data_IF_608689607786
#
_entry.id   IF_608689607786
#
_cell.length_a   1.000
_cell.length_b   1.000
_cell.length_c   1.000
_cell.angle_alpha   90.00
_cell.angle_beta   90.00
_cell.angle_gamma   90.00
#
_symmetry.space_group_name_H-M   'P 1'
#
loop_
_entity.id
_entity.type
_entity.pdbx_description
1 polymer ?
#
# COMPACT_ATOMS: atom_id res chain seq x y z
N UNK A 1 -5.13 69.63 -77.39
CA UNK A 1 -6.10 69.57 -76.68
C UNK A 1 -6.30 68.66 -76.50
N UNK A 2 -6.34 67.57 -75.31
CA UNK A 2 -6.70 66.18 -74.90
C UNK A 2 -7.62 65.87 -73.83
N UNK A 3 -8.78 65.94 -73.99
CA UNK A 3 -9.62 65.54 -73.10
C UNK A 3 -9.28 64.30 -71.96
N UNK A 4 -9.75 64.62 -70.84
CA UNK A 4 -9.47 63.17 -69.57
C UNK A 4 -10.67 62.83 -69.21
N UNK A 5 -11.05 61.39 -69.39
CA UNK A 5 -12.40 60.90 -69.43
C UNK A 5 -12.00 60.64 -67.71
N UNK A 6 -12.72 61.10 -67.24
CA UNK A 6 -12.67 60.41 -65.58
C UNK A 6 -13.75 59.22 -65.60
N UNK A 7 -12.87 58.22 -65.21
CA UNK A 7 -13.79 56.39 -64.71
C UNK A 7 -14.20 56.36 -63.01
N UNK A 8 -14.84 56.45 -63.41
CA UNK A 8 -15.77 56.41 -61.45
C UNK A 8 -15.71 54.82 -61.36
N UNK A 9 -14.50 54.36 -60.68
CA UNK A 9 -14.51 53.30 -59.77
C UNK A 9 -15.91 53.32 -58.95
N UNK A 10 -16.78 52.22 -59.00
CA UNK A 10 -17.66 51.58 -57.42
C UNK A 10 -17.02 50.41 -57.51
N UNK A 11 -16.14 50.62 -56.01
CA UNK A 11 -16.10 49.19 -54.93
C UNK A 11 -17.39 48.91 -54.52
N UNK A 12 -17.58 47.67 -54.91
CA UNK A 12 -18.69 46.66 -53.94
C UNK A 12 -17.59 46.31 -53.11
N UNK A 13 -18.15 46.79 -51.56
CA UNK A 13 -17.31 46.14 -50.65
C UNK A 13 -18.29 44.99 -50.11
N UNK A 14 -18.03 43.93 -50.05
CA UNK A 14 -18.27 42.30 -50.20
C UNK A 14 -18.27 42.27 -48.11
N UNK A 15 -18.85 42.51 -47.28
CA UNK A 15 -18.70 41.88 -46.06
C UNK A 15 -19.05 40.24 -46.00
N UNK A 16 -18.11 39.38 -45.67
CA UNK A 16 -17.85 38.24 -45.26
C UNK A 16 -18.83 37.74 -43.90
N UNK A 17 -19.91 36.94 -44.02
CA UNK A 17 -20.53 36.68 -43.08
C UNK A 17 -19.88 35.22 -42.70
N UNK A 18 -19.22 35.59 -41.36
CA UNK A 18 -18.37 34.34 -40.35
C UNK A 18 -19.79 33.71 -39.57
N UNK A 19 -20.46 32.67 -40.36
CA UNK A 19 -20.97 31.61 -40.25
C UNK A 19 -19.97 31.05 -38.68
N UNK A 20 -19.91 31.37 -37.31
CA UNK A 20 -19.53 30.42 -36.21
C UNK A 20 -20.13 29.41 -36.30
N UNK A 21 -19.56 27.93 -36.98
CA UNK A 21 -19.75 26.73 -36.10
C UNK A 21 -19.64 26.72 -35.10
N UNK A 22 -20.63 27.01 -33.87
CA UNK A 22 -20.13 25.98 -32.60
C UNK A 22 -19.72 24.46 -32.92
N UNK A 23 -18.64 24.19 -32.71
CA UNK A 23 -18.30 23.01 -32.56
C UNK A 23 -18.95 22.26 -30.99
N UNK A 24 -19.80 21.57 -31.27
CA UNK A 24 -20.48 20.85 -29.62
C UNK A 24 -19.33 19.94 -28.70
N UNK A 25 -18.47 20.16 -28.41
CA UNK A 25 -17.79 19.87 -27.06
C UNK A 25 -18.68 18.58 -27.31
N UNK A 26 -17.89 17.20 -27.47
CA UNK A 26 -18.20 16.19 -27.00
C UNK A 26 -18.69 15.47 -25.54
N UNK A 27 -19.76 15.25 -25.22
CA UNK A 27 -20.41 15.23 -23.76
C UNK A 27 -18.93 14.37 -23.43
N UNK A 28 -18.03 13.95 -22.08
CA UNK A 28 -17.47 13.57 -21.47
C UNK A 28 -17.97 12.00 -21.66
N UNK A 29 -17.36 11.05 -21.84
CA UNK A 29 -17.86 9.62 -22.02
C UNK A 29 -18.28 9.53 -20.33
N UNK A 30 -19.87 9.41 -20.28
CA UNK A 30 -19.92 9.04 -18.89
C UNK A 30 -19.53 7.45 -18.20
N UNK A 31 -18.53 7.41 -18.17
CA UNK A 31 -17.60 6.08 -17.80
C UNK A 31 -19.18 5.96 -16.36
N UNK A 32 -19.81 4.78 -17.02
CA UNK A 32 -20.78 4.00 -16.01
C UNK A 32 -19.73 3.27 -14.75
N UNK A 33 -20.14 3.63 -13.55
CA UNK A 33 -19.60 3.63 -12.31
C UNK A 33 -19.84 1.94 -12.27
N UNK A 34 -18.56 0.99 -12.61
CA UNK A 34 -18.45 -0.40 -12.73
C UNK A 34 -18.79 -0.34 -10.85
N UNK A 35 -20.07 -0.86 -10.83
CA UNK A 35 -19.87 -1.60 -9.49
C UNK A 35 -20.10 -2.48 -9.55
N UNK A 36 -18.10 -2.59 -8.88
CA UNK A 36 -17.42 -4.04 -8.55
C UNK A 36 -18.08 -4.65 -7.27
N UNK A 37 -18.14 -5.55 -7.37
CA UNK A 37 -19.29 -6.71 -6.02
C UNK A 37 -17.95 -6.45 -4.64
N UNK A 38 -18.32 -5.45 -3.99
CA UNK A 38 -17.06 -5.81 -2.72
C UNK A 38 -17.75 -6.90 -1.76
N UNK A 39 -16.49 -7.86 -1.58
CA UNK A 39 -16.70 -9.16 -0.96
C UNK A 39 -15.74 -8.82 0.46
N UNK A 40 -15.20 -7.79 0.77
CA UNK A 40 -14.80 -7.84 2.12
C UNK A 40 -14.99 -5.94 1.93
N UNK A 41 -14.95 -5.47 3.24
CA UNK A 41 -14.87 -3.96 3.69
C UNK A 41 -14.45 -3.66 5.01
N UNK A 42 -13.94 -3.05 5.64
CA UNK A 42 -13.62 -2.62 6.99
C UNK A 42 -12.91 -1.39 6.74
N UNK A 43 -13.83 -0.30 7.47
CA UNK A 43 -13.73 0.84 7.63
C UNK A 43 -13.04 1.69 8.79
N UNK A 44 -12.76 0.51 9.97
CA UNK A 44 -12.43 0.95 11.39
C UNK A 44 -12.93 1.77 12.34
N UNK A 45 -14.24 2.14 11.57
CA UNK A 45 -15.25 2.99 12.61
C UNK A 45 -15.48 3.03 13.68
N UNK A 46 -15.35 1.46 14.70
CA UNK A 46 -15.51 0.83 15.35
C UNK A 46 -14.56 1.50 16.49
N UNK A 47 -15.60 0.81 18.00
CA UNK A 47 -14.39 1.52 19.24
C UNK A 47 -13.31 0.38 19.37
N UNK A 48 -13.41 -0.77 18.26
CA UNK A 48 -12.16 -2.10 19.20
C UNK A 48 -11.96 -2.83 17.05
N UNK A 49 -11.23 -3.69 17.61
CA UNK A 49 -10.84 -4.21 16.25
C UNK A 49 -12.23 -5.71 15.97
N UNK A 50 -12.36 -5.42 14.65
CA UNK A 50 -13.75 -5.84 14.69
C UNK A 50 -12.92 -7.54 14.66
N UNK A 51 -13.57 -8.99 15.72
CA UNK A 51 -13.04 -9.62 15.72
C UNK A 51 -13.50 -10.95 15.05
N UNK A 52 -14.70 -10.46 13.82
CA UNK A 52 -15.11 -10.87 13.13
C UNK A 52 -14.64 -11.54 11.92
N UNK A 53 -13.87 -9.90 11.78
CA UNK A 53 -13.06 -10.36 10.43
C UNK A 53 -11.20 -10.40 10.66
N UNK A 54 -11.16 -9.57 11.83
CA UNK A 54 -9.49 -9.98 12.21
C UNK A 54 -8.77 -11.12 13.17
N UNK A 55 -8.07 -11.76 12.88
CA UNK A 55 -7.42 -12.62 14.31
C UNK A 55 -6.10 -10.96 14.45
N UNK A 56 -5.71 -11.57 16.08
CA UNK A 56 -4.32 -10.77 16.27
C UNK A 56 -3.54 -11.84 16.54
N UNK A 57 -1.97 -11.66 15.72
CA UNK A 57 -0.95 -13.10 15.61
C UNK A 57 -0.67 -12.19 16.96
N UNK A 58 -0.11 -13.32 17.79
CA UNK A 58 0.68 -13.25 19.20
C UNK A 58 1.85 -14.31 18.78
N UNK A 59 3.26 -13.61 18.09
CA UNK A 59 3.84 -14.77 18.35
C UNK A 59 5.43 -14.20 18.63
N UNK A 60 6.37 -14.66 19.12
CA UNK A 60 7.64 -14.60 19.14
C UNK A 60 8.44 -15.01 17.61
N UNK A 61 7.72 -15.41 16.90
CA UNK A 61 8.90 -16.36 15.59
C UNK A 61 9.16 -14.79 14.94
N UNK A 62 10.21 -14.54 15.30
CA UNK A 62 10.78 -13.73 14.11
C UNK A 62 11.57 -14.38 12.55
N UNK A 63 11.23 -13.78 11.66
CA UNK A 63 11.42 -13.93 10.05
C UNK A 63 12.84 -12.48 9.93
N UNK A 64 13.55 -13.27 9.21
CA UNK A 64 14.67 -11.73 8.77
C UNK A 64 15.21 -11.12 9.98
N UNK A 65 15.30 -11.40 10.92
CA UNK A 65 16.07 -11.04 12.12
C UNK A 65 14.99 -9.43 12.22
N UNK A 66 14.04 -9.79 12.34
CA UNK A 66 12.90 -8.75 13.01
C UNK A 66 12.97 -8.74 14.86
N UNK A 67 12.77 -7.25 15.03
CA UNK A 67 13.31 -7.16 16.44
C UNK A 67 12.26 -7.61 17.29
N UNK A 68 11.22 -7.51 17.05
CA UNK A 68 9.60 -7.19 18.16
C UNK A 68 9.46 -8.68 17.79
N UNK A 69 8.10 -8.77 19.27
CA UNK A 69 7.21 -9.81 19.18
C UNK A 69 6.00 -9.53 18.96
N UNK A 70 4.95 -9.77 18.17
CA UNK A 70 3.96 -9.26 17.85
C UNK A 70 2.96 -9.93 19.80
N UNK A 71 2.00 -8.99 19.63
CA UNK A 71 1.27 -9.46 21.09
C UNK A 71 -0.26 -8.73 20.64
N UNK A 72 -0.81 -8.83 21.56
CA UNK A 72 -2.32 -9.14 21.77
C UNK A 72 -2.55 -7.64 22.90
N UNK A 73 -2.08 -6.40 22.51
CA UNK A 73 -1.97 -5.38 23.27
C UNK A 73 -2.82 -3.83 22.67
N UNK A 74 -4.15 -3.46 23.16
CA UNK A 74 -3.80 -1.63 22.82
C UNK A 74 -3.14 -0.86 22.80
N UNK A 75 -2.00 -1.09 23.63
CA UNK A 75 -0.47 -0.35 22.77
C UNK A 75 -0.40 -0.36 21.74
N UNK A 76 -0.58 -2.16 20.94
CA UNK A 76 0.61 -1.73 19.86
C UNK A 76 -0.54 -2.10 18.39
N UNK A 77 -2.31 -2.27 19.14
CA UNK A 77 -3.12 -2.56 17.93
C UNK A 77 -4.35 -1.67 18.58
N UNK A 78 -4.98 -0.63 18.13
CA UNK A 78 -5.95 0.03 18.53
C UNK A 78 -7.15 0.86 17.24
N UNK A 79 -7.95 1.10 17.51
CA UNK A 79 -8.80 2.07 16.90
C UNK A 79 -9.35 3.16 17.61
N UNK A 80 -8.76 4.68 16.32
CA UNK A 80 -8.31 5.69 16.69
C UNK A 80 -9.78 6.47 16.22
N UNK A 81 -9.83 7.74 16.55
CA UNK A 81 -11.14 8.50 16.11
C UNK A 81 -10.72 9.28 14.52
N UNK A 82 -11.05 9.69 14.58
CA UNK A 82 -10.89 10.63 13.10
C UNK A 82 -9.63 11.96 13.73
N UNK A 83 -10.23 12.43 14.74
CA UNK A 83 -9.10 12.99 15.38
C UNK A 83 -7.53 12.98 15.54
N UNK A 84 -7.47 11.55 15.68
CA UNK A 84 -6.14 11.04 16.05
C UNK A 84 -5.25 10.61 14.80
N UNK A 85 -6.07 10.39 14.05
CA UNK A 85 -6.02 10.08 12.19
C UNK A 85 -6.26 10.97 11.64
N UNK A 86 -6.17 12.50 11.25
CA UNK A 86 -6.40 13.66 10.66
C UNK A 86 -6.89 12.78 9.06
N UNK A 87 -8.00 13.13 8.31
CA UNK A 87 -7.72 12.66 7.24
C UNK A 87 -8.88 11.27 6.67
N UNK A 88 -8.70 10.61 7.84
CA UNK A 88 -9.42 9.53 7.85
C UNK A 88 -10.87 9.80 7.91
N UNK A 89 -11.65 9.08 7.17
CA UNK A 89 -12.79 9.19 6.71
C UNK A 89 -13.80 9.23 8.70
N UNK A 90 -13.52 7.62 9.06
CA UNK A 90 -14.77 7.56 10.02
C UNK A 90 -13.66 7.15 11.56
N UNK A 91 -12.59 6.78 11.31
CA UNK A 91 -11.76 6.43 12.06
C UNK A 91 -10.41 5.86 11.56
N UNK A 92 -9.70 5.18 12.17
CA UNK A 92 -8.51 4.44 11.40
C UNK A 92 -8.13 2.99 12.41
N UNK A 93 -7.77 1.89 11.95
CA UNK A 93 -6.52 1.28 12.73
C UNK A 93 -5.56 1.67 13.28
N UNK A 94 -4.91 1.71 14.27
CA UNK A 94 -3.35 2.25 14.19
C UNK A 94 -2.93 0.88 14.70
N UNK A 95 -1.60 0.61 13.95
CA UNK A 95 -0.21 -0.38 14.29
C UNK A 95 0.71 0.35 14.91
N UNK A 96 0.96 0.20 15.88
CA UNK A 96 2.24 1.08 16.45
C UNK A 96 3.69 -0.61 17.32
N UNK A 97 4.76 0.26 16.87
CA UNK A 97 5.60 -0.56 17.60
C UNK A 97 6.01 0.43 18.83
N UNK A 98 6.17 -0.40 20.13
CA UNK A 98 6.81 -0.04 21.19
C UNK A 98 8.22 -0.90 21.65
N UNK A 99 8.84 0.18 22.30
CA UNK A 99 10.20 -0.37 22.76
C UNK A 99 9.30 -0.64 24.43
N UNK A 100 10.33 -1.63 24.50
CA UNK A 100 9.65 -2.44 25.61
C UNK A 100 11.09 -3.38 26.15
N UNK A 101 11.89 -2.90 26.54
CA UNK A 101 13.35 -3.57 26.80
C UNK A 101 12.95 -5.21 28.00
N UNK A 102 13.52 -6.30 27.70
CA UNK A 102 13.17 -7.19 27.94
C UNK A 102 11.94 -8.09 28.06
N UNK A 103 11.01 -7.66 27.17
CA UNK A 103 9.80 -8.57 26.78
C UNK A 103 9.83 -10.03 26.93
N UNK A 104 9.08 -10.65 27.60
CA UNK A 104 9.66 -12.14 27.56
C UNK A 104 8.33 -12.64 27.11
N UNK A 105 8.18 -13.06 25.65
CA UNK A 105 7.36 -13.95 25.02
C UNK A 105 6.60 -15.57 25.91
N UNK A 106 5.74 -15.90 25.97
CA UNK A 106 4.56 -16.97 26.38
C UNK A 106 5.68 -18.48 26.60
N UNK A 107 6.64 -18.09 25.06
CA UNK A 107 7.63 -19.33 24.81
C UNK A 107 9.16 -19.13 25.53
N UNK A 108 9.36 -18.08 26.13
CA UNK A 108 10.42 -17.39 27.05
C UNK A 108 11.06 -16.71 25.96
N UNK A 109 11.14 -16.54 24.89
CA UNK A 109 11.91 -15.37 24.10
C UNK A 109 11.87 -14.30 24.70
N UNK A 110 13.19 -13.87 24.25
CA UNK A 110 13.01 -12.01 24.96
C UNK A 110 13.52 -11.28 23.82
N UNK A 111 13.03 -10.10 24.04
CA UNK A 111 12.37 -9.11 22.95
C UNK A 111 12.67 -7.91 23.64
N UNK A 112 13.23 -6.49 22.84
CA UNK A 112 12.76 -5.42 22.95
C UNK A 112 12.32 -5.22 22.32
N UNK A 113 11.44 -5.19 21.77
CA UNK A 113 10.46 -4.27 21.27
C UNK A 113 8.90 -5.59 20.72
N UNK A 114 7.89 -4.93 20.85
CA UNK A 114 6.70 -5.25 20.89
C UNK A 114 6.13 -4.62 19.82
N UNK A 115 5.09 -5.22 19.08
CA UNK A 115 4.52 -4.56 17.78
C UNK A 115 2.88 -5.37 17.44
N UNK A 116 1.85 -4.99 16.83
CA UNK A 116 0.90 -5.53 16.06
C UNK A 116 1.06 -5.99 14.62
N UNK A 117 0.30 -7.35 14.83
CA UNK A 117 0.26 -7.72 13.46
C UNK A 117 -1.25 -8.29 13.56
N UNK A 118 -1.97 -8.08 12.24
CA UNK A 118 -3.34 -8.39 12.11
C UNK A 118 -3.75 -9.48 10.76
N UNK A 119 -4.67 -10.23 10.85
CA UNK A 119 -4.91 -11.10 9.60
C UNK A 119 -6.50 -11.71 9.17
N UNK A 120 -6.94 -11.85 8.74
CA UNK A 120 -7.68 -12.73 8.31
C UNK A 120 -8.46 -13.73 7.73
N UNK A 121 -7.18 -14.82 8.26
CA UNK A 121 -6.87 -16.09 7.94
C UNK A 121 -7.98 -17.35 8.94
N UNK A 122 -9.02 -17.97 8.04
CA UNK A 122 -9.56 -18.70 8.13
C UNK A 122 -10.82 -17.85 8.83
N UNK A 123 -10.92 -16.53 8.03
CA UNK A 123 -12.14 -15.60 8.61
C UNK A 123 -12.72 -15.14 6.98
N UNK A 124 -11.42 -14.69 6.16
CA UNK A 124 -11.33 -14.26 4.97
C UNK A 124 -10.35 -14.40 4.31
N UNK A 125 -10.43 -15.62 2.30
CA UNK A 125 -9.82 -16.21 2.12
C UNK A 125 -10.11 -15.60 1.17
N UNK A 126 -9.98 -15.12 -0.03
CA UNK A 126 -9.61 -14.00 -1.37
C UNK A 126 -8.71 -15.06 -2.45
N UNK A 127 -9.40 -15.44 -3.64
CA UNK A 127 -9.12 -15.61 -5.15
C UNK A 127 -9.29 -14.52 -6.07
N UNK A 128 -8.03 -13.95 -6.14
CA UNK A 128 -8.70 -12.40 -7.39
C UNK A 128 -9.73 -11.42 -6.92
N UNK A 129 -9.32 -10.25 -7.82
CA UNK A 129 -10.10 -9.11 -7.40
C UNK A 129 -9.46 -8.09 -7.23
N UNK A 130 -9.82 -6.88 -7.35
CA UNK A 130 -9.13 -5.86 -6.15
C UNK A 130 -9.03 -5.62 -4.88
N UNK A 131 -7.37 -5.89 -4.39
CA UNK A 131 -7.29 -5.59 -2.57
C UNK A 131 -6.58 -4.42 -2.58
N UNK A 132 -7.26 -3.69 -1.97
CA UNK A 132 -6.52 -2.33 -1.62
C UNK A 132 -7.23 -1.53 -0.18
N UNK A 133 -6.22 -1.16 0.36
CA UNK A 133 -5.68 -0.49 1.84
C UNK A 133 -5.34 1.24 1.35
N UNK A 134 -5.92 2.29 2.22
CA UNK A 134 -6.07 3.63 2.25
C UNK A 134 -4.84 4.00 3.36
N UNK A 135 -3.58 3.65 3.22
CA UNK A 135 -2.29 3.80 4.59
C UNK A 135 -1.59 5.25 4.41
N UNK A 136 -1.22 5.45 5.88
CA UNK A 136 -0.28 6.68 6.56
C UNK A 136 0.41 6.25 7.03
N UNK A 137 1.46 6.65 6.61
CA UNK A 137 2.83 5.93 7.52
C UNK A 137 3.31 7.31 7.93
N UNK A 138 4.64 6.43 9.30
CA UNK A 138 5.70 8.03 9.66
C UNK A 138 6.91 7.68 9.25
N UNK A 139 7.61 8.70 8.58
CA UNK A 139 8.99 8.12 8.44
C UNK A 139 10.02 7.89 9.56
N UNK A 140 10.97 7.31 8.93
CA UNK A 140 12.06 6.63 10.30
C UNK A 140 12.36 5.29 9.79
N UNK A 141 14.18 5.51 9.24
CA UNK A 141 15.02 4.52 8.81
C UNK A 141 14.15 3.17 9.53
N UNK A 142 14.30 1.68 9.21
CA UNK A 142 14.21 0.86 9.89
C UNK A 142 12.69 0.36 10.38
N UNK A 143 11.81 1.18 10.01
CA UNK A 143 10.35 1.15 10.70
C UNK A 143 10.21 0.58 8.83
N UNK A 144 9.10 -1.20 9.47
CA UNK A 144 9.12 -1.96 8.24
C UNK A 144 7.38 -2.28 8.22
N UNK A 145 6.56 -1.24 8.14
CA UNK A 145 4.87 -1.75 8.35
C UNK A 145 4.94 -2.05 6.82
N UNK A 146 3.88 -3.71 6.69
CA UNK A 146 3.44 -4.17 5.28
C UNK A 146 1.99 -4.30 5.31
N UNK A 147 1.54 -4.19 4.31
CA UNK A 147 0.25 -4.37 3.82
C UNK A 147 0.52 -5.63 2.65
N UNK A 148 0.05 -6.71 2.52
CA UNK A 148 0.55 -8.24 2.18
C UNK A 148 -0.58 -9.18 2.09
N UNK A 149 -0.92 -9.79 1.50
CA UNK A 149 -1.59 -11.44 1.38
C UNK A 149 -0.80 -12.41 1.68
N UNK A 150 -1.38 -13.77 2.07
CA UNK A 150 -0.62 -14.93 2.08
C UNK A 150 -1.22 -16.26 1.77
N UNK A 151 -0.76 -16.98 1.00
CA UNK A 151 -1.73 -18.29 0.99
C UNK A 151 -1.40 -19.50 1.94
N UNK A 152 -2.05 -20.24 2.40
CA UNK A 152 -2.57 -21.43 3.71
C UNK A 152 -1.97 -21.95 3.66
N UNK A 153 -0.99 -22.60 2.89
CA UNK A 153 -0.04 -23.71 2.65
C UNK A 153 1.22 -23.24 3.10
N UNK A 154 2.37 -23.92 2.63
CA UNK A 154 3.77 -23.90 2.86
C UNK A 154 4.40 -22.66 1.87
N UNK A 155 4.96 -21.99 2.39
CA UNK A 155 5.83 -20.68 1.91
C UNK A 155 6.94 -21.67 1.67
N UNK A 156 7.44 -20.98 -0.10
CA UNK A 156 7.01 -19.90 -0.53
C UNK A 156 5.90 -20.68 -1.62
N UNK A 157 5.69 -21.66 -1.63
CA UNK A 157 5.06 -22.30 -2.55
C UNK A 157 3.54 -21.72 -2.84
N UNK A 158 2.74 -21.64 -1.72
CA UNK A 158 1.59 -20.50 -1.58
C UNK A 158 1.55 -19.65 -2.59
N UNK A 159 2.86 -18.83 -2.78
CA UNK A 159 3.04 -17.51 -2.70
C UNK A 159 2.16 -16.33 -2.06
N UNK A 160 3.29 -15.53 -1.53
CA UNK A 160 2.94 -13.94 -1.15
C UNK A 160 2.60 -13.12 -2.01
N UNK A 161 2.12 -12.26 -2.25
CA UNK A 161 1.51 -10.58 -2.68
C UNK A 161 1.98 -9.46 -1.68
N UNK A 162 3.10 -8.64 -1.77
CA UNK A 162 3.15 -7.78 -0.73
C UNK A 162 3.15 -6.24 -1.48
N UNK A 163 1.54 -6.10 -1.31
CA UNK A 163 0.32 -4.92 -1.79
C UNK A 163 1.40 -3.58 -1.58
N UNK A 164 2.05 -3.37 -0.36
CA UNK A 164 2.85 -2.45 0.17
C UNK A 164 3.75 -3.11 0.93
N UNK A 165 4.90 -2.71 0.72
CA UNK A 165 5.89 -2.19 1.94
C UNK A 165 6.80 -0.98 1.99
N UNK A 166 7.69 -0.83 3.67
CA UNK A 166 8.05 0.65 3.62
C UNK A 166 8.69 -0.02 4.57
N UNK A 167 10.30 0.88 4.68
CA UNK A 167 11.56 0.64 5.22
C UNK A 167 11.72 1.90 6.14
N UNK A 168 11.12 2.85 5.82
CA UNK A 168 11.08 4.26 6.80
C UNK A 168 12.06 4.84 5.97
N UNK A 169 12.15 4.94 4.80
CA UNK A 169 12.56 6.29 3.87
C UNK A 169 11.22 6.90 3.04
N UNK A 170 10.69 8.29 3.20
CA UNK A 170 9.24 8.15 2.98
C UNK A 170 9.12 8.72 1.67
N UNK A 171 10.21 9.01 0.87
CA UNK A 171 10.16 9.43 -0.74
C UNK A 171 9.72 7.68 -1.59
N UNK A 172 9.37 7.05 -0.64
CA UNK A 172 9.22 5.45 -1.53
C UNK A 172 8.07 4.48 -0.90
N UNK A 173 7.71 3.70 -1.60
CA UNK A 173 7.52 2.26 -0.86
C UNK A 173 7.66 1.30 -1.96
N UNK A 174 7.83 0.03 -1.44
CA UNK A 174 7.90 -0.71 -2.72
C UNK A 174 6.50 -2.26 -2.80
N UNK A 175 6.36 -2.90 -3.82
CA UNK A 175 5.33 -3.73 -4.06
C UNK A 175 6.27 -5.57 -4.45
N UNK A 176 6.08 -6.16 -4.01
CA UNK A 176 6.60 -7.48 -3.97
C UNK A 176 5.99 -8.84 -4.27
N UNK A 177 6.40 -9.92 -4.74
CA UNK A 177 5.79 -11.03 -5.11
C UNK A 177 7.11 -11.91 -5.05
N UNK A 178 6.32 -12.69 -4.07
CA UNK A 178 7.19 -13.98 -3.55
C UNK A 178 6.79 -15.86 -3.65
N UNK A 179 7.13 -16.63 -4.44
CA UNK A 179 7.23 -17.72 -5.05
C UNK A 179 7.94 -18.53 -5.02
N UNK A 180 7.78 -19.97 -5.33
CA UNK A 180 8.91 -20.98 -5.32
C UNK A 180 10.27 -20.91 -6.58
N UNK A 181 11.09 -20.58 -6.54
CA UNK A 181 12.02 -20.07 -7.06
C UNK A 181 12.32 -18.66 -7.35
N UNK A 182 11.70 -17.66 -6.73
CA UNK A 182 11.79 -16.15 -6.87
C UNK A 182 11.15 -15.91 -5.48
N UNK A 183 11.97 -15.98 -4.30
CA UNK A 183 11.15 -15.48 -2.78
C UNK A 183 12.93 -15.35 -1.81
N UNK A 184 12.38 -14.30 -0.75
CA UNK A 184 13.31 -14.03 0.12
C UNK A 184 14.23 -13.12 -0.82
N UNK A 185 15.23 -13.15 -1.17
CA UNK A 185 16.88 -12.16 -1.75
C UNK A 185 15.97 -11.89 -3.34
N UNK A 186 15.51 -13.01 -4.03
CA UNK A 186 15.31 -13.51 -5.69
C UNK A 186 13.47 -12.94 -5.66
N UNK A 187 13.12 -12.35 -4.40
CA UNK A 187 11.58 -12.06 -4.49
C UNK A 187 11.58 -10.76 -6.08
N UNK A 188 10.64 -11.23 -6.65
CA UNK A 188 10.45 -10.10 -7.78
C UNK A 188 10.11 -8.68 -6.81
N UNK A 189 10.14 -7.43 -7.11
CA UNK A 189 9.85 -6.18 -6.57
C UNK A 189 10.29 -5.28 -7.18
N UNK A 190 9.08 -4.14 -7.13
CA UNK A 190 9.33 -2.74 -8.33
C UNK A 190 8.66 -1.86 -6.46
N UNK A 191 9.80 -0.61 -6.66
CA UNK A 191 9.57 0.68 -5.90
C UNK A 191 9.06 1.89 -6.93
N UNK A 192 7.87 2.78 -5.87
CA UNK A 192 7.32 3.79 -6.91
C UNK A 192 8.11 4.99 -6.09
N UNK A 193 8.41 6.16 -6.84
CA UNK A 193 8.92 7.17 -5.50
C UNK A 193 8.23 8.07 -5.53
N UNK A 194 7.56 8.57 -3.99
CA UNK A 194 6.81 10.23 -4.57
C UNK A 194 7.24 11.54 -4.53
N UNK A 195 6.61 12.01 -4.82
CA UNK A 195 7.04 13.73 -5.06
C UNK A 195 7.11 13.72 -2.91
N UNK A 196 8.00 15.43 -2.79
CA UNK A 196 8.29 15.46 -1.87
C UNK A 196 6.61 16.14 -0.75
N UNK A 197 6.54 16.51 -1.69
CA UNK A 197 4.61 17.38 -1.14
C UNK A 197 3.60 16.25 -0.95
N UNK A 198 4.01 14.60 -1.42
CA UNK A 198 2.89 13.58 -1.41
C UNK A 198 3.64 12.51 -1.15
N UNK A 199 4.24 12.30 -0.24
CA UNK A 199 5.60 11.00 0.71
C UNK A 199 4.25 10.14 1.20
N UNK A 200 4.77 8.99 1.48
CA UNK A 200 3.98 8.13 2.24
C UNK A 200 3.78 8.41 3.69
N UNK A 201 3.80 10.07 4.26
CA UNK A 201 3.79 10.38 5.41
C UNK A 201 1.95 10.97 5.00
N UNK A 202 1.85 11.25 3.99
CA UNK A 202 0.13 11.24 3.63
C UNK A 202 -0.59 10.01 3.16
N UNK A 203 -1.92 10.55 2.88
CA UNK A 203 -2.52 9.11 2.98
C UNK A 203 -2.27 8.97 1.05
N UNK A 204 -2.43 7.76 1.42
CA UNK A 204 -2.59 6.62 -0.01
C UNK A 204 -3.17 5.84 -0.22
N UNK A 205 -3.84 5.38 -0.90
CA UNK A 205 -4.41 3.96 -1.34
C UNK A 205 -3.20 3.27 -2.35
N UNK A 206 -3.06 2.38 -1.44
CA UNK A 206 -2.18 0.85 -1.87
C UNK A 206 -2.80 -0.53 -2.29
N UNK A 207 -3.16 -0.68 -3.75
CA UNK A 207 -3.38 -1.68 -4.24
C UNK A 207 -3.13 -2.72 -5.07
N UNK A 208 -3.62 -4.50 -5.38
CA UNK A 208 -3.28 -4.90 -6.76
C UNK A 208 -4.56 -5.19 -7.12
N UNK A 209 -4.56 -5.36 -8.42
CA UNK A 209 -5.69 -6.28 -9.29
C UNK A 209 -4.81 -7.41 -9.48
N UNK A 210 -5.64 -8.24 -8.99
CA UNK A 210 -5.11 -9.50 -8.93
C UNK A 210 -5.98 -10.47 -9.76
N UNK A 211 -5.46 -11.46 -11.09
CA UNK A 211 -6.30 -12.04 -11.73
C UNK A 211 -5.76 -13.45 -12.02
N UNK A 212 -6.66 -14.41 -12.71
CA UNK A 212 -5.45 -15.23 -12.92
C UNK A 212 -4.10 -15.59 -13.98
N UNK A 213 -4.29 -14.79 -14.31
CA UNK A 213 -2.66 -14.48 -15.47
C UNK A 213 -2.19 -13.51 -15.04
N UNK A 214 -2.28 -12.31 -13.51
CA UNK A 214 -1.15 -10.85 -13.63
C UNK A 214 -2.15 -10.78 -12.25
N UNK A 215 -0.53 -9.84 -12.27
CA UNK A 215 -1.06 -8.65 -10.83
C UNK A 215 -0.55 -7.79 -11.22
N UNK A 216 -1.63 -6.61 -10.92
CA UNK A 216 -0.86 -5.38 -11.18
C UNK A 216 -0.73 -4.45 -10.13
N UNK A 217 0.12 -3.71 -9.77
CA UNK A 217 -0.08 -2.97 -8.57
C UNK A 217 0.05 -1.88 -8.65
N UNK A 218 -0.83 -0.85 -7.90
CA UNK A 218 -1.33 0.60 -8.11
C UNK A 218 -1.02 1.18 -6.72
N UNK A 219 -0.34 2.63 -6.93
CA UNK A 219 -0.65 3.39 -5.44
C UNK A 219 -1.23 4.77 -6.52
N UNK A 220 -2.23 4.86 -5.68
CA UNK A 220 -3.29 6.50 -5.85
C UNK A 220 -3.62 6.16 -7.13
N UNK A 221 -4.06 5.13 -7.97
CA UNK A 221 -4.70 4.27 -9.00
C UNK A 221 -4.04 4.51 -9.73
N UNK A 222 -2.49 5.08 -9.39
CA UNK A 222 -0.89 4.44 -10.84
C UNK A 222 -0.39 2.90 -10.66
N UNK A 223 -0.43 2.62 -11.77
CA UNK A 223 0.28 1.53 -12.11
C UNK A 223 1.64 1.18 -11.94
N UNK A 224 1.62 1.16 -10.99
CA UNK A 224 3.82 0.97 -10.33
C UNK A 224 4.29 -0.23 -10.79
N UNK A 225 3.51 -1.68 -10.74
CA UNK A 225 4.21 -2.68 -10.87
C UNK A 225 3.38 -3.71 -11.55
N UNK A 226 4.20 -4.46 -12.47
CA UNK A 226 2.82 -5.60 -13.13
C UNK A 226 3.86 -6.83 -12.97
N UNK A 227 3.40 -7.84 -12.72
CA UNK A 227 3.44 -9.56 -12.93
C UNK A 227 2.78 -10.32 -13.55
N UNK A 228 2.88 -10.92 -14.62
CA UNK A 228 2.24 -11.98 -15.26
C UNK A 228 2.52 -13.28 -15.07
N UNK A 229 1.86 -14.52 -15.13
CA UNK A 229 2.44 -15.50 -15.35
C UNK A 229 3.54 -16.05 -16.15
N UNK A 230 2.92 -15.66 -17.48
CA UNK A 230 4.21 -15.80 -18.34
C UNK A 230 5.72 -15.53 -18.01
N UNK A 231 5.57 -13.96 -17.38
CA UNK A 231 7.05 -13.53 -16.77
C UNK A 231 7.68 -14.74 -15.55
N UNK A 232 6.81 -15.05 -14.90
CA UNK A 232 7.21 -16.16 -13.62
C UNK A 232 8.02 -17.01 -13.67
N UNK A 233 7.32 -18.02 -15.35
CA UNK A 233 7.96 -18.87 -15.92
C UNK A 233 9.28 -19.08 -15.46
N UNK A 234 10.34 -17.74 -15.98
CA UNK A 234 11.40 -17.49 -16.27
C UNK A 234 12.36 -17.60 -15.08
N UNK A 235 11.58 -17.70 -13.56
CA UNK A 235 11.93 -17.73 -12.22
C UNK A 235 11.74 -19.05 -11.41
N UNK A 236 10.35 -19.59 -11.89
CA UNK A 236 9.53 -20.52 -11.09
C UNK A 236 8.03 -20.92 -11.37
N UNK A 237 7.14 -21.72 -10.96
CA UNK A 237 5.63 -22.02 -11.37
C UNK A 237 5.34 -20.43 -10.38
N UNK A 238 3.73 -20.36 -11.43
CA UNK A 238 2.79 -18.98 -10.74
C UNK A 238 2.56 -19.56 -9.82
N UNK A 239 2.33 -19.16 -8.77
CA UNK A 239 1.89 -19.98 -6.68
C UNK A 239 0.48 -18.62 -6.55
N UNK A 240 -0.31 -17.58 -7.45
CA UNK A 240 -1.19 -16.96 -7.68
C UNK A 240 -2.55 -17.32 -7.82
N UNK A 241 -3.03 -18.75 -7.82
CA UNK A 241 -4.08 -19.23 -8.05
C UNK A 241 -4.84 -20.04 -6.72
N UNK A 242 -4.36 -19.45 -5.81
CA UNK A 242 -5.00 -20.36 -4.63
C UNK A 242 -5.52 -19.08 -3.66
N UNK A 243 -6.43 -19.46 -2.69
CA UNK A 243 -6.73 -18.53 -1.68
C UNK A 243 -6.03 -18.12 -1.11
N UNK A 244 -5.79 -16.88 -1.18
CA UNK A 244 -4.79 -15.88 0.32
C UNK A 244 -5.79 -14.98 1.21
N UNK A 245 -4.96 -14.75 2.50
CA UNK A 245 -5.62 -14.22 3.67
C UNK A 245 -4.99 -13.04 3.63
N UNK A 246 -5.55 -11.81 4.51
CA UNK A 246 -5.06 -10.26 4.03
C UNK A 246 -3.81 -10.59 5.44
N UNK A 247 -2.81 -9.49 5.64
CA UNK A 247 -2.04 -9.14 6.59
C UNK A 247 -1.66 -7.58 6.47
N UNK A 248 -1.71 -6.94 7.93
CA UNK A 248 -1.43 -5.93 8.00
C UNK A 248 -0.61 -5.95 9.76
N UNK A 249 0.90 -5.46 9.57
CA UNK A 249 1.70 -5.84 10.58
C UNK A 249 2.47 -3.91 10.22
N UNK A 250 3.50 -4.63 11.57
CA UNK A 250 4.63 -3.13 12.06
C UNK A 250 5.49 -3.98 12.02
N UNK A 251 6.84 -4.55 11.49
CA UNK A 251 7.75 -5.16 11.71
C UNK A 251 8.95 -3.83 12.65
N UNK A 252 10.16 -3.99 13.08
CA UNK A 252 10.98 -3.22 12.99
C UNK A 252 11.95 -3.85 13.03
N UNK A 253 13.52 -2.69 12.32
CA UNK A 253 14.62 -3.21 11.89
C UNK A 253 14.52 -4.93 11.10
N UNK A 254 16.19 -5.23 11.21
CA UNK A 254 15.36 -6.98 10.27
C UNK A 254 16.50 -7.04 9.38
N UNK A 255 16.74 -7.64 8.05
CA UNK A 255 17.33 -8.10 7.29
C UNK A 255 17.26 -6.86 6.03
N UNK A 256 15.71 -6.49 5.75
CA UNK A 256 15.80 -5.66 4.71
C UNK A 256 16.31 -4.21 5.11
N UNK A 257 15.76 -3.46 5.95
CA UNK A 257 16.15 -2.56 6.36
C UNK A 257 17.57 -2.23 6.25
N UNK A 258 18.55 -3.68 6.89
CA UNK A 258 19.60 -3.39 7.05
C UNK A 258 20.67 -3.16 6.11
N UNK A 259 19.74 -4.04 4.95
CA UNK A 259 20.29 -4.06 3.59
C UNK A 259 20.28 -2.65 2.27
N UNK A 260 19.27 -1.91 3.45
CA UNK A 260 19.37 -0.55 2.88
C UNK A 260 20.57 0.47 3.69
N UNK A 261 19.99 0.23 4.92
CA UNK A 261 21.00 1.79 5.82
C UNK A 261 22.07 1.29 6.22
N UNK A 262 22.44 0.12 6.47
CA UNK A 262 23.55 -0.39 6.44
C UNK A 262 24.18 -0.49 8.78
N UNK A 263 22.98 -0.13 9.07
CA UNK A 263 23.14 0.04 10.14
C UNK A 263 23.11 -1.20 11.39
N UNK A 264 23.83 -1.70 11.81
CA UNK A 264 23.99 -2.65 13.45
C UNK A 264 23.82 -2.36 14.86
N UNK A 265 23.86 -1.20 15.14
CA UNK A 265 23.70 -0.76 16.10
C UNK A 265 23.15 0.27 16.42
N UNK A 266 22.36 0.78 17.64
CA UNK A 266 21.92 0.04 18.30
C UNK A 266 21.19 -1.26 18.50
N UNK A 267 20.70 -1.49 17.34
CA UNK A 267 19.70 -2.48 16.91
C UNK A 267 20.03 -2.92 15.22
N UNK A 268 20.37 -4.04 14.70
CA UNK A 268 20.18 -4.60 13.86
C UNK A 268 19.05 -4.05 12.38
N UNK A 269 19.26 -3.36 11.57
CA UNK A 269 18.40 -2.55 10.57
C UNK A 269 17.79 -1.11 11.36
N UNK A 270 18.00 -0.98 12.20
CA UNK A 270 17.31 0.17 13.27
C UNK A 270 18.31 1.04 14.04
N UNK A 271 18.19 2.93 13.08
CA UNK A 271 19.16 3.57 14.12
C UNK A 271 18.73 4.35 15.21
N UNK A 272 19.22 4.80 16.23
CA UNK A 272 18.91 5.32 16.80
C UNK A 272 18.03 6.49 17.09
N UNK A 273 17.98 7.35 15.90
CA UNK A 273 17.03 8.46 15.51
C UNK A 273 15.82 7.73 15.81
N UNK A 274 15.70 6.12 15.05
CA UNK A 274 14.24 5.79 15.01
C UNK A 274 14.00 4.85 15.88
N UNK A 275 14.74 4.74 16.78
CA UNK A 275 14.28 4.13 18.74
C UNK A 275 14.03 5.49 19.41
N UNK A 276 14.34 6.51 18.72
CA UNK A 276 14.02 7.79 19.79
C UNK A 276 12.30 7.97 19.38
N UNK A 277 12.25 7.90 18.19
CA UNK A 277 11.04 8.10 17.34
C UNK A 277 9.68 6.74 17.77
N UNK A 278 10.50 5.72 18.11
CA UNK A 278 9.65 4.64 18.65
C UNK A 278 9.19 4.73 20.36
N UNK A 279 10.55 5.49 21.37
CA UNK A 279 10.14 5.55 22.58
C UNK A 279 9.11 6.71 22.99
N UNK A 280 9.28 7.54 21.82
CA UNK A 280 8.17 8.86 22.21
C UNK A 280 6.90 8.72 21.21
N UNK A 281 6.78 7.35 20.99
CA UNK A 281 5.15 6.89 20.42
C UNK A 281 5.24 7.53 19.24
N UNK A 282 5.94 8.02 18.49
CA UNK A 282 5.89 8.75 16.85
C UNK A 282 5.60 8.10 16.00
N UNK A 283 6.24 6.46 15.94
CA UNK A 283 6.37 5.59 14.54
C UNK A 283 5.22 5.02 14.58
N UNK A 284 4.06 4.98 13.39
CA UNK A 284 2.47 4.29 13.72
C UNK A 284 2.79 4.17 11.81
N UNK A 285 1.53 2.87 11.67
CA UNK A 285 1.09 3.08 11.32
C UNK A 285 -0.38 3.39 10.65
N UNK A 286 -1.13 4.07 10.31
CA UNK A 286 -2.92 4.05 10.12
C UNK A 286 -3.22 3.42 8.86
N UNK A 287 -4.63 3.42 9.15
CA UNK A 287 -5.23 2.45 7.97
C UNK A 287 -6.50 2.67 8.01
N UNK A 288 -7.52 3.50 7.13
CA UNK A 288 -8.73 4.79 7.04
C UNK A 288 -9.63 3.21 6.61
N UNK A 289 -9.27 2.43 5.91
CA UNK A 289 -9.45 1.47 5.55
C UNK A 289 -9.13 0.34 4.69
N UNK A 290 -10.00 -1.05 4.28
CA UNK A 290 -9.93 -2.16 3.70
C UNK A 290 -10.70 -2.63 2.90
N UNK A 291 -10.22 -2.95 1.82
CA UNK A 291 -11.38 -2.90 0.84
C UNK A 291 -11.25 -4.20 0.09
N UNK A 292 -11.93 -5.11 -0.53
CA UNK A 292 -11.59 -6.02 -1.60
C UNK A 292 -13.13 -6.27 -2.55
N UNK A 293 -12.63 -6.00 -4.06
CA UNK A 293 -13.83 -6.41 -4.78
C UNK A 293 -13.90 -6.89 -5.77
N UNK A 294 -14.63 -7.71 -6.56
CA UNK A 294 -14.89 -8.71 -7.72
C UNK A 294 -14.17 -7.96 -8.94
N UNK A 295 -13.11 -8.10 -10.01
CA UNK A 295 -12.60 -7.56 -10.82
C UNK A 295 -14.23 -7.11 -12.27
#
# INVERSE_FOLDING_TARGET
MKSFNNIVFLLFASLPVLVQCKQAVPDKPVIAANNKQTVFFDDFAGKALDTTKWNVEITGMHFNNELQAYVDSAATISIVNAAAAEGAENGALMLQPKFTPGYITKDGQKFDFISGRINTKNKVEITYGTIAAKIKLTEGMGLWPAWWILGTGIWPQTGEIDVMEYIGEKDWASAAVHGKGYSGDAGLVNRLYFTDSNDVTQWHVYAVDWTPDSLIFKYDDIPMFRITKLMTQFFGPWAFDNPKYLILNFAVGGIYPFKINGVKQPYYGLPNATLELIKNNKSKMLVDWVKVTKL
#
